data_IF_417888759870
#
_entry.id   IF_417888759870
#
_cell.length_a   1.000
_cell.length_b   1.000
_cell.length_c   1.000
_cell.angle_alpha   90.00
_cell.angle_beta   90.00
_cell.angle_gamma   90.00
#
_symmetry.space_group_name_H-M   'P 1'
#
loop_
_entity.id
_entity.type
_entity.pdbx_description
1 polymer ?
#
# COMPACT_ATOMS: atom_id res chain seq x y z
N UNK A 1 9.52 12.89 30.82
CA UNK A 1 9.72 12.00 30.40
C UNK A 1 8.52 10.32 30.08
N UNK A 2 8.84 10.27 28.85
CA UNK A 2 7.57 9.93 27.91
C UNK A 2 7.86 8.40 28.73
N UNK A 3 6.61 7.76 29.46
CA UNK A 3 6.56 6.65 29.91
C UNK A 3 6.54 5.66 28.23
N UNK A 4 7.20 4.71 27.56
CA UNK A 4 6.66 4.10 26.29
C UNK A 4 6.02 2.80 26.75
N UNK A 5 4.89 2.92 26.31
CA UNK A 5 3.83 1.80 26.42
C UNK A 5 4.79 0.16 25.97
N UNK A 6 4.83 -0.93 26.43
CA UNK A 6 4.83 -2.32 26.17
C UNK A 6 4.18 -2.56 24.42
N UNK A 7 3.26 -1.92 24.18
CA UNK A 7 2.50 -2.15 22.27
C UNK A 7 3.67 -2.02 21.59
N UNK A 8 3.56 -3.45 20.70
CA UNK A 8 3.99 -2.91 19.42
C UNK A 8 3.19 -3.44 18.12
N UNK A 9 2.96 -2.25 17.53
CA UNK A 9 2.54 -2.63 16.06
C UNK A 9 3.25 -2.98 15.06
N UNK A 10 3.44 -4.27 14.50
CA UNK A 10 4.18 -4.45 13.05
C UNK A 10 3.32 -4.60 11.92
N UNK A 11 3.69 -3.94 10.86
CA UNK A 11 3.62 -3.93 9.66
C UNK A 11 4.12 -4.45 8.65
N UNK A 12 3.46 -4.89 7.71
CA UNK A 12 4.25 -5.89 6.61
C UNK A 12 3.85 -5.69 5.60
N UNK A 13 4.63 -5.94 4.41
CA UNK A 13 4.20 -5.99 3.10
C UNK A 13 3.83 -7.18 2.97
N UNK A 14 2.70 -7.86 2.12
CA UNK A 14 2.19 -8.46 1.13
C UNK A 14 3.13 -9.25 0.04
N UNK A 15 3.64 -7.71 -0.49
CA UNK A 15 3.79 -8.26 -1.99
C UNK A 15 3.20 -8.27 -2.94
N UNK A 16 3.77 -8.08 -4.35
CA UNK A 16 2.54 -7.30 -5.47
C UNK A 16 1.84 -8.57 -5.74
N UNK A 17 2.07 -10.04 -5.45
CA UNK A 17 1.53 -11.56 -6.20
C UNK A 17 1.14 -12.06 -4.64
N UNK A 18 1.26 -13.34 -5.46
CA UNK A 18 1.69 -14.56 -4.22
C UNK A 18 2.37 -14.43 -3.28
N UNK A 19 2.22 -15.71 -2.42
CA UNK A 19 3.02 -15.96 -1.15
C UNK A 19 4.74 -15.93 -1.11
N UNK A 20 5.12 -16.36 -2.47
CA UNK A 20 6.55 -16.60 -2.89
C UNK A 20 7.08 -15.26 -3.02
N UNK A 21 6.65 -13.70 -3.15
CA UNK A 21 7.29 -12.56 -3.11
C UNK A 21 6.71 -12.01 -1.28
N UNK A 22 6.85 -12.78 -0.41
CA UNK A 22 7.02 -12.23 0.66
C UNK A 22 8.36 -12.01 1.34
N UNK A 23 8.87 -11.19 1.51
CA UNK A 23 10.27 -11.07 2.19
C UNK A 23 10.16 -11.98 3.37
N UNK A 24 11.64 -12.66 3.99
CA UNK A 24 11.40 -13.31 5.16
C UNK A 24 11.29 -12.42 6.15
N UNK A 25 11.69 -11.67 6.39
CA UNK A 25 10.99 -10.70 7.49
C UNK A 25 9.63 -10.93 7.97
N UNK A 26 9.15 -10.38 6.81
CA UNK A 26 7.46 -10.43 6.83
C UNK A 26 6.55 -11.92 7.07
N UNK A 27 7.36 -12.66 6.47
CA UNK A 27 6.77 -14.19 7.11
C UNK A 27 7.42 -14.94 8.52
N UNK A 28 8.23 -14.42 8.81
CA UNK A 28 8.42 -14.40 10.28
C UNK A 28 8.03 -13.74 11.46
N UNK A 29 7.71 -11.99 11.00
CA UNK A 29 6.27 -11.78 11.94
C UNK A 29 4.85 -12.21 11.88
N UNK A 30 4.95 -12.65 10.10
CA UNK A 30 3.34 -13.41 10.14
C UNK A 30 3.34 -14.78 11.12
N UNK A 31 4.55 -15.43 10.78
CA UNK A 31 3.98 -16.59 12.01
C UNK A 31 4.42 -16.64 13.37
N UNK A 32 5.13 -15.62 13.74
CA UNK A 32 5.25 -15.46 15.22
C UNK A 32 3.65 -14.83 15.48
N UNK A 33 2.85 -14.44 14.98
CA UNK A 33 1.74 -13.09 15.05
C UNK A 33 0.85 -13.79 15.94
N UNK A 34 0.15 -13.44 17.30
CA UNK A 34 -0.64 -14.19 17.90
C UNK A 34 -2.52 -14.01 17.22
N UNK A 35 -2.15 -12.72 16.33
CA UNK A 35 -3.32 -12.51 15.20
C UNK A 35 -2.99 -11.99 13.90
N UNK A 36 -3.29 -12.00 13.19
CA UNK A 36 -2.75 -11.08 11.70
C UNK A 36 -3.92 -10.43 11.26
N UNK A 37 -3.85 -8.83 10.99
CA UNK A 37 -4.79 -8.33 10.39
C UNK A 37 -5.01 -8.08 8.65
N UNK A 38 -5.64 -8.38 8.08
CA UNK A 38 -5.35 -8.11 6.46
C UNK A 38 -6.02 -7.12 6.13
N UNK A 39 -5.20 -5.86 5.35
CA UNK A 39 -6.48 -4.86 4.83
C UNK A 39 -7.41 -5.48 3.86
N UNK A 40 -7.16 -6.65 3.49
CA UNK A 40 -8.31 -6.89 1.98
C UNK A 40 -7.31 -8.08 2.28
N UNK A 41 -8.73 -9.54 2.44
CA UNK A 41 -8.20 -10.75 2.25
C UNK A 41 -8.29 -11.01 0.25
N UNK A 42 -8.39 -9.96 -0.46
CA UNK A 42 -8.16 -9.80 -1.96
C UNK A 42 -7.02 -10.01 -2.56
N UNK A 43 -6.34 -10.59 -1.69
CA UNK A 43 -4.58 -10.44 -2.13
C UNK A 43 -4.27 -11.96 -2.37
N UNK A 44 -3.14 -12.10 -3.61
CA UNK A 44 -2.90 -13.37 -4.09
C UNK A 44 -2.37 -13.98 -2.59
N UNK A 45 -1.37 -13.35 -1.88
CA UNK A 45 -0.53 -14.27 -0.95
C UNK A 45 -1.64 -15.05 0.24
N UNK A 46 -2.61 -14.34 0.42
CA UNK A 46 -3.08 -15.09 1.60
C UNK A 46 -3.95 -16.90 1.38
N UNK A 47 -3.96 -16.94 0.17
CA UNK A 47 -4.10 -18.62 0.39
C UNK A 47 -3.00 -18.87 1.06
N UNK A 48 -1.44 -18.50 1.32
CA UNK A 48 0.13 -19.50 1.35
C UNK A 48 -0.07 -18.41 2.55
N UNK A 49 -0.31 -17.62 3.25
CA UNK A 49 -0.17 -17.33 4.66
C UNK A 49 0.47 -18.72 5.35
N UNK A 50 1.17 -18.36 6.77
CA UNK A 50 0.97 -19.36 8.05
C UNK A 50 -0.27 -19.94 8.70
N UNK A 51 -0.12 -21.27 8.04
CA UNK A 51 -1.18 -21.45 8.93
C UNK A 51 -1.40 -21.80 10.56
N UNK A 52 -2.31 -22.34 11.03
CA UNK A 52 -3.01 -21.45 12.57
C UNK A 52 -2.75 -20.70 13.21
N UNK A 53 -2.79 -19.69 12.54
CA UNK A 53 -2.50 -18.19 13.03
C UNK A 53 -4.00 -17.69 13.01
N UNK A 54 -4.58 -16.97 13.88
CA UNK A 54 -5.87 -15.79 13.62
C UNK A 54 -5.75 -15.26 12.58
N UNK A 55 -6.82 -14.98 11.71
CA UNK A 55 -6.65 -14.22 10.52
C UNK A 55 -7.82 -12.97 10.81
N UNK A 56 -7.98 -11.88 10.76
CA UNK A 56 -8.78 -10.91 10.67
C UNK A 56 -9.28 -9.83 9.50
N UNK A 57 -10.14 -9.27 9.29
CA UNK A 57 -9.82 -8.87 7.78
C UNK A 57 -10.62 -7.22 7.94
N UNK A 58 -10.04 -6.44 7.39
CA UNK A 58 -10.81 -5.15 6.75
C UNK A 58 -11.74 -5.04 5.65
N UNK A 59 -12.38 -5.86 5.24
CA UNK A 59 -13.30 -5.88 3.96
C UNK A 59 -14.45 -4.73 3.64
N UNK A 60 -14.84 -5.56 5.45
CA UNK A 60 -16.10 -4.69 5.77
C UNK A 60 -15.62 -3.07 5.63
N UNK A 61 -14.67 -3.24 6.12
CA UNK A 61 -14.35 -1.71 6.29
C UNK A 61 -15.06 -0.95 4.63
N UNK A 62 -14.37 -1.36 3.53
CA UNK A 62 -14.99 -0.82 2.44
C UNK A 62 -16.08 -1.26 1.89
N UNK A 63 -17.39 -2.64 2.44
CA UNK A 63 -18.57 -2.57 2.29
C UNK A 63 -19.16 -1.45 2.89
N UNK A 64 -18.87 -1.23 4.09
CA UNK A 64 -19.83 -0.26 5.24
C UNK A 64 -20.08 1.21 5.03
N UNK A 65 -18.55 1.44 4.49
CA UNK A 65 -18.16 3.03 4.28
C UNK A 65 -18.85 4.23 2.58
N UNK A 66 -19.77 4.57 2.85
CA UNK A 66 -20.25 5.03 1.53
C UNK A 66 -19.17 6.35 0.98
N UNK A 67 -18.27 6.89 1.96
CA UNK A 67 -17.44 7.78 1.77
C UNK A 67 -15.68 7.18 2.08
N UNK A 68 -15.16 6.88 0.67
CA UNK A 68 -14.02 6.51 0.24
C UNK A 68 -12.94 7.15 1.46
N UNK A 69 -13.04 8.17 1.72
CA UNK A 69 -12.18 8.86 2.28
C UNK A 69 -11.76 8.63 3.75
N UNK A 70 -12.76 7.91 4.41
CA UNK A 70 -13.22 7.62 5.68
C UNK A 70 -12.47 5.75 6.04
N UNK A 71 -12.17 5.29 5.08
CA UNK A 71 -11.95 4.05 4.88
C UNK A 71 -10.57 4.14 5.79
N UNK A 72 -9.42 4.33 5.01
CA UNK A 72 -8.34 4.36 5.50
C UNK A 72 -8.20 4.91 7.03
N UNK A 73 -8.76 6.09 7.31
CA UNK A 73 -9.17 6.57 8.56
C UNK A 73 -9.70 5.28 9.44
N UNK A 74 -10.32 4.58 9.18
CA UNK A 74 -11.84 3.75 9.91
C UNK A 74 -10.82 2.20 10.14
N UNK A 75 -9.48 1.67 8.88
CA UNK A 75 -8.84 0.52 9.27
C UNK A 75 -7.73 1.52 10.08
N UNK A 76 -7.18 2.75 10.24
CA UNK A 76 -5.93 2.86 10.92
C UNK A 76 -6.87 2.62 12.37
N UNK A 77 -7.72 3.12 12.48
CA UNK A 77 -8.40 3.15 13.77
C UNK A 77 -8.78 1.78 14.60
N UNK A 78 -9.06 0.93 13.50
CA UNK A 78 -9.63 -0.47 13.78
C UNK A 78 -8.24 -1.40 14.52
N UNK A 79 -7.09 -0.72 13.68
CA UNK A 79 -5.39 -1.51 13.94
C UNK A 79 -5.05 -1.01 15.73
N UNK A 80 -5.18 0.41 15.50
CA UNK A 80 -4.89 0.91 16.90
C UNK A 80 -5.69 0.01 18.20
N UNK A 81 -7.26 -0.24 17.95
CA UNK A 81 -8.08 -0.62 19.31
C UNK A 81 -7.67 -2.35 18.67
N UNK A 82 -7.04 -2.70 17.95
CA UNK A 82 -6.84 -4.26 18.17
C UNK A 82 -5.37 -3.85 18.95
N UNK A 83 -4.44 -3.05 18.94
CA UNK A 83 -3.05 -3.23 19.82
C UNK A 83 -3.37 -3.59 21.00
N UNK A 84 -4.18 -2.52 20.94
CA UNK A 84 -4.62 -1.98 22.92
C UNK A 84 -5.18 -2.79 23.43
N UNK A 85 -6.23 -3.65 22.60
CA UNK A 85 -6.87 -4.97 23.21
C UNK A 85 -5.50 -5.96 23.71
N UNK A 86 -4.96 -6.23 22.24
CA UNK A 86 -4.12 -7.62 22.11
C UNK A 86 -3.17 -7.26 23.32
N UNK A 87 -2.00 -6.25 23.69
CA UNK A 87 -0.87 -5.65 23.60
C UNK A 87 0.17 -5.68 22.40
N UNK A 88 -0.54 -6.04 20.98
CA UNK A 88 0.38 -5.64 20.03
C UNK A 88 -0.58 -6.70 18.85
N UNK A 89 -0.22 -6.16 17.61
CA UNK A 89 -0.89 -6.79 16.69
C UNK A 89 0.51 -6.60 15.35
N UNK A 90 -0.16 -7.65 14.19
CA UNK A 90 0.48 -7.86 12.80
C UNK A 90 -0.50 -7.70 11.89
N UNK A 91 0.05 -6.09 11.59
CA UNK A 91 -0.94 -5.59 10.37
C UNK A 91 -0.02 -5.57 8.63
N UNK A 92 -1.22 -6.64 8.19
CA UNK A 92 -0.65 -6.84 6.37
C UNK A 92 -1.03 -5.98 5.42
N UNK A 93 -0.53 -5.81 4.55
CA UNK A 93 -1.00 -4.72 3.72
C UNK A 93 -0.33 -4.98 2.76
N UNK A 94 -1.19 -5.11 1.00
CA UNK A 94 -0.68 -5.40 0.02
C UNK A 94 0.56 -4.38 -0.55
N UNK A 95 1.69 -4.95 -1.01
CA UNK A 95 2.71 -4.80 -1.85
C UNK A 95 3.41 -4.38 -0.54
N UNK A 96 4.24 -3.09 -0.84
CA UNK A 96 4.78 -2.53 0.20
C UNK A 96 4.28 -1.57 1.32
N UNK A 97 4.62 -1.62 2.71
CA UNK A 97 3.47 -0.73 3.36
C UNK A 97 4.31 0.85 3.72
N UNK A 98 5.37 1.08 2.57
CA UNK A 98 5.97 2.20 2.41
C UNK A 98 5.58 2.89 0.86
N UNK A 99 4.51 2.31 0.28
CA UNK A 99 4.29 2.96 -1.03
C UNK A 99 2.71 2.82 -1.15
N UNK A 100 2.03 3.67 -1.49
CA UNK A 100 1.34 4.22 -1.70
C UNK A 100 0.14 2.99 -0.91
N UNK A 101 0.51 3.61 0.43
CA UNK A 101 -0.73 2.95 1.53
C UNK A 101 -0.85 3.51 2.97
N UNK A 102 -1.90 4.67 3.02
CA UNK A 102 -2.16 5.48 4.03
C UNK A 102 -2.56 5.16 5.05
N UNK A 103 -2.70 4.26 5.26
CA UNK A 103 -3.16 3.77 6.61
C UNK A 103 -2.06 3.43 7.32
N UNK A 104 -0.73 3.03 6.70
CA UNK A 104 0.22 2.90 7.55
C UNK A 104 0.70 4.40 8.30
N UNK A 105 0.69 5.60 7.46
CA UNK A 105 1.05 6.93 7.87
C UNK A 105 0.06 6.93 9.36
N UNK A 106 -1.22 6.97 9.17
CA UNK A 106 -2.40 7.08 9.88
C UNK A 106 -2.08 6.38 11.04
N UNK A 107 -1.48 5.07 11.23
CA UNK A 107 -1.57 4.16 12.65
C UNK A 107 -0.15 4.48 13.20
N UNK A 108 1.32 5.06 12.40
CA UNK A 108 2.13 5.63 12.92
C UNK A 108 2.04 6.78 13.55
N UNK A 109 0.80 8.07 13.27
CA UNK A 109 1.32 9.18 13.82
C UNK A 109 0.23 8.71 14.71
N UNK A 110 -0.74 7.90 15.26
CA UNK A 110 -1.58 7.43 16.35
C UNK A 110 -0.67 6.69 17.47
N UNK A 111 -0.17 6.12 16.71
CA UNK A 111 0.67 5.09 17.95
C UNK A 111 1.72 6.07 18.44
N UNK A 112 1.99 6.83 17.74
CA UNK A 112 3.42 7.95 18.28
C UNK A 112 2.73 8.61 18.90
N UNK A 113 1.30 9.21 19.35
CA UNK A 113 0.98 9.97 20.09
C UNK A 113 0.81 9.42 21.50
N UNK A 114 0.07 8.13 21.19
CA UNK A 114 0.17 6.87 22.83
C UNK A 114 1.69 6.73 23.36
N UNK A 115 2.94 6.67 22.43
CA UNK A 115 3.97 6.27 23.02
C UNK A 115 4.06 4.84 22.65
N UNK A 116 3.38 4.20 21.94
CA UNK A 116 3.59 2.98 21.57
C UNK A 116 4.89 2.62 19.96
N UNK A 117 5.31 1.94 20.28
CA UNK A 117 6.09 1.27 19.01
C UNK A 117 5.67 1.02 17.92
N UNK A 118 6.30 1.03 17.22
CA UNK A 118 5.80 0.96 15.31
C UNK A 118 6.81 0.19 14.42
N UNK A 119 6.96 -0.85 14.62
CA UNK A 119 7.98 -1.59 13.22
C UNK A 119 7.49 -2.13 12.10
N UNK A 120 7.93 -1.31 10.94
CA UNK A 120 7.36 -1.34 9.63
C UNK A 120 8.68 -2.40 8.86
N UNK A 121 7.99 -3.58 8.45
CA UNK A 121 8.58 -4.10 7.33
C UNK A 121 8.57 -4.26 6.09
N UNK A 122 9.16 -4.11 5.36
CA UNK A 122 9.32 -3.75 4.04
C UNK A 122 8.96 -5.58 2.95
N UNK A 123 7.80 -4.36 2.19
CA UNK A 123 7.51 -5.82 0.94
C UNK A 123 8.05 -5.64 -0.29
N UNK A 124 7.49 -6.20 -1.01
CA UNK A 124 8.31 -5.97 -2.69
C UNK A 124 7.08 -4.97 -3.59
N UNK A 125 7.54 -4.25 -3.48
CA UNK A 125 6.12 -3.19 -4.13
C UNK A 125 5.26 -3.45 -5.07
N UNK A 126 4.81 -2.88 -6.14
CA UNK A 126 3.97 -3.04 -7.43
C UNK A 126 5.34 -2.40 -8.20
N UNK A 127 6.19 -1.72 -8.14
CA UNK A 127 7.25 -1.19 -9.07
C UNK A 127 8.30 -2.05 -9.38
N UNK A 128 8.39 -3.29 -8.56
CA UNK A 128 9.36 -4.58 -8.97
C UNK A 128 9.04 -5.27 -9.72
N UNK A 129 7.97 -5.37 -10.05
CA UNK A 129 7.71 -6.75 -11.16
C UNK A 129 6.89 -5.88 -12.25
N UNK A 130 6.70 -4.21 -11.93
CA UNK A 130 6.56 -3.39 -13.34
C UNK A 130 7.79 -3.27 -14.43
N UNK A 131 8.94 -2.78 -13.82
CA UNK A 131 9.99 -2.85 -13.66
C UNK A 131 10.51 -4.29 -14.18
N UNK A 132 10.11 -5.82 -14.16
CA UNK A 132 10.41 -6.60 -14.50
C UNK A 132 9.70 -7.03 -16.04
N UNK A 133 8.27 -6.50 -16.45
CA UNK A 133 7.37 -6.40 -17.17
C UNK A 133 8.39 -5.72 -18.69
N UNK A 134 8.53 -4.54 -17.59
CA UNK A 134 9.28 -3.25 -18.93
C UNK A 134 10.92 -4.19 -19.47
N UNK A 135 11.12 -5.34 -18.75
CA UNK A 135 12.57 -5.92 -19.39
C UNK A 135 13.80 -5.02 -19.88
N UNK A 136 14.08 -3.94 -19.02
CA UNK A 136 14.81 -2.73 -19.32
C UNK A 136 15.82 -1.65 -17.68
N UNK A 137 16.56 -1.33 -17.89
CA UNK A 137 17.17 -1.15 -16.74
C UNK A 137 16.50 0.49 -16.83
N UNK A 138 15.69 1.36 -16.35
CA UNK A 138 15.08 1.87 -15.76
C UNK A 138 15.98 3.54 -15.06
N UNK A 139 17.24 3.41 -15.00
CA UNK A 139 18.25 4.05 -14.74
C UNK A 139 19.20 4.84 -15.72
N UNK A 140 19.44 6.20 -15.84
CA UNK A 140 19.22 6.93 -14.27
C UNK A 140 17.91 7.90 -14.33
N UNK A 141 16.84 7.39 -15.38
CA UNK A 141 15.72 8.47 -15.71
C UNK A 141 14.39 7.14 -15.30
N UNK A 142 13.75 7.59 -14.62
CA UNK A 142 12.41 7.00 -14.00
C UNK A 142 11.73 8.53 -13.26
N UNK A 143 10.81 8.51 -13.65
CA UNK A 143 10.01 9.51 -12.19
C UNK A 143 8.35 8.66 -11.71
N UNK A 144 8.63 8.30 -10.72
CA UNK A 144 7.35 7.39 -9.91
C UNK A 144 6.79 8.85 -9.13
N UNK A 145 5.34 8.41 -9.56
CA UNK A 145 4.32 9.62 -8.89
C UNK A 145 3.41 9.12 -8.97
N UNK A 146 2.40 9.52 -7.88
CA UNK A 146 0.94 9.52 -7.69
C UNK A 146 -0.01 9.98 -8.24
N UNK A 147 -1.01 9.55 -9.16
CA UNK A 147 -1.99 10.02 -9.74
C UNK A 147 -2.96 11.15 -9.18
N UNK A 148 -3.17 10.88 -8.17
CA UNK A 148 -4.15 11.39 -7.13
C UNK A 148 -3.78 12.88 -6.99
N UNK A 149 -2.10 12.74 -7.13
CA UNK A 149 -1.65 14.57 -6.81
C UNK A 149 -1.87 15.41 -7.97
N UNK A 150 -2.08 14.90 -9.26
CA UNK A 150 -2.42 15.01 -10.87
C UNK A 150 -3.68 15.66 -11.16
N UNK A 151 -4.62 15.48 -10.16
CA UNK A 151 -6.27 15.40 -10.72
C UNK A 151 -6.62 17.06 -10.51
N UNK A 152 -6.22 17.53 -9.53
CA UNK A 152 -6.27 19.23 -9.68
C UNK A 152 -5.37 19.93 -9.87
N UNK A 153 -4.43 19.96 -10.99
CA UNK A 153 -3.57 20.77 -11.71
C UNK A 153 -3.72 20.67 -13.37
N UNK A 154 -3.28 22.08 -13.56
CA UNK A 154 -3.68 22.23 -14.59
C UNK A 154 -2.41 21.72 -15.41
N UNK A 155 -1.51 21.35 -15.29
CA UNK A 155 -0.47 20.75 -15.89
C UNK A 155 0.40 19.60 -14.74
N UNK A 156 0.73 18.42 -15.44
CA UNK A 156 1.48 17.41 -15.01
C UNK A 156 3.31 17.99 -14.53
N UNK A 157 3.31 17.64 -13.09
CA UNK A 157 4.29 18.06 -12.48
C UNK A 157 5.77 17.78 -12.92
N UNK A 158 5.85 16.97 -14.25
CA UNK A 158 6.81 15.58 -14.51
C UNK A 158 7.19 16.23 -15.43
N UNK A 159 9.09 15.64 -15.89
CA UNK A 159 9.42 15.76 -17.45
C UNK A 159 8.79 15.25 -18.09
N UNK A 160 8.32 15.56 -19.66
CA UNK A 160 8.09 14.22 -20.77
C UNK A 160 9.02 13.79 -21.32
N UNK A 161 10.13 14.35 -21.19
CA UNK A 161 11.66 13.93 -21.52
C UNK A 161 12.42 12.21 -20.87
N UNK A 162 11.40 12.43 -19.77
CA UNK A 162 11.69 11.01 -19.56
C UNK A 162 10.41 9.79 -19.14
N UNK A 163 10.77 8.80 -18.55
CA UNK A 163 9.53 7.99 -18.24
C UNK A 163 8.98 8.41 -17.16
N UNK A 164 7.56 7.89 -17.07
CA UNK A 164 6.49 8.13 -15.93
C UNK A 164 5.87 6.90 -15.27
N UNK A 165 6.13 6.00 -14.50
CA UNK A 165 5.11 5.90 -13.60
C UNK A 165 4.01 6.12 -12.96
N UNK A 166 3.12 6.53 -12.95
CA UNK A 166 2.43 6.45 -12.41
C UNK A 166 1.09 5.54 -11.16
N UNK A 167 1.43 5.51 -9.93
CA UNK A 167 0.26 4.73 -9.11
C UNK A 167 -0.84 5.24 -9.15
N UNK A 168 -1.95 4.68 -8.29
CA UNK A 168 -3.44 4.92 -7.65
C UNK A 168 -4.39 5.30 -8.69
N UNK A 169 -4.25 4.71 -10.04
CA UNK A 169 -4.67 4.58 -11.36
C UNK A 169 -5.53 3.56 -11.28
N UNK A 170 -7.18 3.59 -10.08
CA UNK A 170 -7.39 2.55 -9.96
C UNK A 170 -8.93 2.52 -10.21
N UNK A 171 -9.60 3.60 -10.95
CA UNK A 171 -11.08 3.84 -11.51
C UNK A 171 -10.70 4.37 -13.10
N UNK A 172 -12.13 4.36 -13.71
CA UNK A 172 -12.44 4.87 -14.76
C UNK A 172 -12.27 6.67 -14.71
N UNK A 173 -12.89 7.09 -13.75
CA UNK A 173 -12.96 8.52 -12.95
C UNK A 173 -11.70 9.23 -12.64
N UNK A 174 -10.49 8.52 -12.28
CA UNK A 174 -8.95 8.50 -11.80
C UNK A 174 -8.35 8.85 -13.30
N UNK A 175 -9.12 8.03 -14.07
CA UNK A 175 -7.76 7.75 -15.38
C UNK A 175 -8.19 8.86 -16.49
N UNK A 176 -9.39 9.23 -16.28
CA UNK A 176 -10.43 10.16 -16.95
C UNK A 176 -9.37 12.03 -16.62
N UNK A 177 -9.81 12.00 -15.77
CA UNK A 177 -8.90 13.14 -15.02
C UNK A 177 -7.33 13.48 -14.82
N UNK A 178 -6.79 12.46 -14.98
CA UNK A 178 -5.59 12.22 -14.75
C UNK A 178 -5.15 12.68 -16.81
N UNK A 179 -5.61 11.81 -17.46
CA UNK A 179 -5.44 12.05 -18.75
C UNK A 179 -5.70 13.63 -19.36
N UNK A 180 -7.07 14.32 -18.69
CA UNK A 180 -7.01 15.55 -19.02
C UNK A 180 -5.94 16.68 -18.72
N UNK A 181 -5.43 15.97 -17.26
CA UNK A 181 -4.22 17.02 -16.62
C UNK A 181 -2.93 16.40 -17.92
N UNK A 182 -2.52 15.27 -18.01
CA UNK A 182 -1.53 14.91 -19.18
C UNK A 182 -1.80 15.31 -20.59
N UNK A 183 -2.95 15.34 -20.60
CA UNK A 183 -2.68 16.08 -22.33
C UNK A 183 -2.22 17.71 -21.96
N UNK A 184 -1.93 18.14 -21.53
CA UNK A 184 -1.52 19.70 -21.42
C UNK A 184 -0.24 19.89 -21.41
N UNK A 185 0.48 18.44 -21.43
CA UNK A 185 1.94 18.31 -21.82
C UNK A 185 2.43 16.85 -22.48
N UNK A 186 1.70 16.44 -23.01
CA UNK A 186 1.85 14.73 -23.61
C UNK A 186 0.65 15.14 -25.07
N UNK A 187 1.41 15.07 -26.20
CA UNK A 187 0.39 14.90 -27.15
C UNK A 187 -0.76 13.75 -27.27
N UNK A 188 -1.69 13.91 -28.34
CA UNK A 188 -2.53 13.40 -28.39
C UNK A 188 -2.25 11.72 -28.39
N UNK A 189 -1.66 11.28 -29.61
CA UNK A 189 -0.86 9.86 -29.59
C UNK A 189 0.17 9.93 -28.76
N UNK A 190 0.43 10.56 -27.74
CA UNK A 190 1.38 9.83 -26.95
C UNK A 190 0.50 8.60 -26.31
N UNK A 191 1.93 7.63 -26.55
CA UNK A 191 1.75 6.11 -25.97
C UNK A 191 1.73 6.22 -24.28
N UNK A 192 0.59 5.59 -24.19
CA UNK A 192 0.33 5.25 -22.82
C UNK A 192 -0.06 3.33 -22.49
N UNK A 193 0.81 2.92 -21.46
CA UNK A 193 0.02 1.44 -21.01
C UNK A 193 -0.50 1.36 -19.53
N UNK A 194 -1.62 0.67 -19.13
CA UNK A 194 -2.34 0.54 -17.99
C UNK A 194 -1.67 -0.98 -17.68
N UNK A 195 -0.93 -1.34 -16.74
CA UNK A 195 -0.42 -1.99 -16.24
C UNK A 195 -1.56 -2.88 -14.69
N UNK A 196 -2.09 -3.61 -15.14
CA UNK A 196 -2.65 -4.58 -14.25
C UNK A 196 -1.76 -5.57 -13.19
N UNK A 197 -2.60 -6.10 -12.45
CA UNK A 197 -1.52 -7.37 -11.33
C UNK A 197 -0.33 -7.51 -11.84
N UNK A 198 0.74 -6.42 -12.04
CA UNK A 198 1.87 -6.91 -12.97
C UNK A 198 3.14 -8.17 -11.72
N UNK A 199 2.38 -8.54 -10.61
CA UNK A 199 3.03 -9.69 -9.90
C UNK A 199 2.04 -10.62 -10.11
N UNK A 200 1.40 -10.96 -10.53
CA UNK A 200 0.35 -12.29 -10.79
C UNK A 200 -0.23 -12.20 -12.60
#
# INVERSE_FOLDING_TARGET
MTQHSDILITIVGLGPGEAGMLTRDAWEALTGASVIYLRTQRHPAVAGLPAGVPIQICDDIYEDTADLSAVYPLIAARIIAAAQTAGGVVYAVPGDPHTAEASVEMIRMEAFKRGWGVRVLPGVSFVQPVMALLERDVLPNLQLCDALAFLDLHHPPVSPDVPVLLAQVYSRAVASELKLTLMNQYPEEHLVALVHAAGT
#
